data_IF_412285422759
#
_entry.id   IF_412285422759
#
_cell.length_a   1.000
_cell.length_b   1.000
_cell.length_c   1.000
_cell.angle_alpha   90.00
_cell.angle_beta   90.00
_cell.angle_gamma   90.00
#
_symmetry.space_group_name_H-M   'P 1'
#
loop_
_entity.id
_entity.type
_entity.pdbx_description
1 polymer ?
#
# COMPACT_ATOMS: atom_id res chain seq x y z
N UNK A 1 67.66 -35.22 18.33
CA UNK A 1 67.71 -33.72 19.19
C UNK A 1 67.93 -33.06 18.39
N UNK A 2 67.08 -31.33 17.66
CA UNK A 2 67.60 -30.81 17.39
C UNK A 2 65.93 -29.87 17.61
N UNK A 3 66.13 -28.48 18.08
CA UNK A 3 65.09 -27.73 18.59
C UNK A 3 64.39 -27.03 17.55
N UNK A 4 62.74 -26.85 17.78
CA UNK A 4 62.17 -25.95 16.51
C UNK A 4 61.86 -24.69 16.85
N UNK A 5 62.83 -23.85 16.08
CA UNK A 5 62.44 -22.61 16.09
C UNK A 5 62.13 -22.37 14.92
N UNK A 6 60.84 -21.55 14.44
CA UNK A 6 60.22 -20.26 13.13
C UNK A 6 60.22 -21.33 12.19
N UNK A 7 58.72 -21.80 11.76
CA UNK A 7 58.60 -20.85 10.75
C UNK A 7 56.56 -20.92 10.63
N UNK A 8 56.09 -19.73 10.35
CA UNK A 8 55.19 -19.56 9.79
C UNK A 8 53.75 -19.37 10.58
N UNK A 9 53.12 -17.75 10.49
CA UNK A 9 52.31 -17.25 10.89
C UNK A 9 51.20 -18.26 9.32
N UNK A 10 50.00 -18.14 9.90
CA UNK A 10 49.16 -18.83 8.82
C UNK A 10 47.83 -18.29 9.10
N UNK A 11 47.12 -16.90 8.51
CA UNK A 11 46.00 -16.32 7.81
C UNK A 11 44.77 -16.56 9.06
N UNK A 12 44.11 -15.74 9.77
CA UNK A 12 43.05 -15.63 10.76
C UNK A 12 41.71 -15.02 9.74
N UNK A 13 41.80 -16.18 8.22
CA UNK A 13 40.61 -15.08 7.25
C UNK A 13 39.50 -15.19 8.22
N UNK A 14 39.20 -14.00 8.98
CA UNK A 14 37.84 -14.03 9.11
C UNK A 14 36.85 -13.92 7.86
N UNK A 15 36.31 -14.70 7.54
CA UNK A 15 35.05 -14.87 6.62
C UNK A 15 34.26 -13.47 7.38
N UNK A 16 34.02 -12.52 6.47
CA UNK A 16 32.85 -11.52 6.83
C UNK A 16 32.42 -11.64 6.08
N UNK A 17 31.13 -12.51 6.45
CA UNK A 17 29.88 -13.06 5.57
C UNK A 17 28.74 -11.51 5.66
N UNK A 18 28.99 -11.22 4.62
CA UNK A 18 27.56 -9.59 4.21
C UNK A 18 26.82 -10.39 4.50
N UNK A 19 26.43 -9.77 5.85
CA UNK A 19 25.07 -10.17 6.45
C UNK A 19 23.95 -8.57 4.99
N UNK A 20 23.64 -9.27 4.33
CA UNK A 20 23.12 -8.75 3.49
C UNK A 20 21.83 -7.74 3.84
N UNK A 21 22.18 -6.58 4.36
CA UNK A 21 21.24 -5.50 5.01
C UNK A 21 19.50 -5.75 3.81
N UNK A 22 18.67 -5.56 3.91
CA UNK A 22 17.74 -5.68 3.05
C UNK A 22 17.04 -3.99 2.66
N UNK A 23 18.22 -3.35 3.48
CA UNK A 23 17.55 -1.94 3.15
C UNK A 23 18.73 -1.44 1.84
N UNK A 24 19.89 -1.72 1.44
CA UNK A 24 20.78 -1.46 0.21
C UNK A 24 20.56 -2.45 -0.54
N UNK A 25 19.76 -3.91 -0.79
CA UNK A 25 19.02 -4.14 -2.08
C UNK A 25 17.91 -3.57 -2.22
N UNK A 26 17.39 -2.55 -1.22
CA UNK A 26 16.04 -1.81 -1.35
C UNK A 26 17.04 -0.42 -2.59
N UNK A 27 17.73 -0.11 -1.94
CA UNK A 27 18.60 1.01 -2.97
C UNK A 27 19.01 1.04 -3.98
N UNK A 28 18.85 -0.22 -4.88
CA UNK A 28 19.53 -0.77 -5.56
C UNK A 28 18.44 -1.18 -6.89
N UNK A 29 17.12 -0.96 -5.98
CA UNK A 29 15.87 -0.87 -6.45
C UNK A 29 15.16 0.25 -6.97
N UNK A 30 14.77 0.99 -7.99
CA UNK A 30 14.35 1.81 -8.01
C UNK A 30 12.98 2.02 -7.18
N UNK A 31 12.77 3.37 -6.34
CA UNK A 31 11.93 3.23 -5.47
C UNK A 31 11.29 4.38 -5.53
N UNK A 32 9.91 4.79 -5.44
CA UNK A 32 9.67 6.15 -4.78
C UNK A 32 8.42 5.99 -3.88
N UNK A 33 8.37 7.24 -3.07
CA UNK A 33 7.61 7.83 -2.29
C UNK A 33 6.86 8.47 -2.64
N UNK A 34 5.37 8.29 -2.47
CA UNK A 34 3.85 9.03 -1.98
C UNK A 34 3.21 9.32 -0.70
N UNK A 35 2.31 10.33 -0.74
CA UNK A 35 2.30 10.86 0.99
C UNK A 35 0.83 11.52 0.79
N UNK A 36 -0.03 11.10 2.23
CA UNK A 36 -0.90 11.26 2.03
C UNK A 36 -0.68 12.68 2.80
N UNK A 37 -1.25 14.09 2.32
CA UNK A 37 -0.98 15.35 2.64
C UNK A 37 -1.54 15.26 4.23
N UNK A 38 -1.23 15.98 5.09
CA UNK A 38 -1.55 16.14 6.71
C UNK A 38 -2.99 16.62 6.46
N UNK A 39 -3.88 16.36 7.25
CA UNK A 39 -5.32 16.40 7.12
C UNK A 39 -5.82 16.21 8.87
N UNK A 40 -6.52 16.95 9.50
CA UNK A 40 -7.13 17.11 10.39
C UNK A 40 -8.33 16.40 10.56
N UNK A 41 -8.67 15.79 11.74
CA UNK A 41 -9.87 14.78 11.78
C UNK A 41 -10.35 15.42 13.33
N UNK A 42 -11.53 16.00 13.07
CA UNK A 42 -12.29 16.43 14.71
C UNK A 42 -12.73 15.67 15.03
N UNK A 43 -13.00 16.23 16.60
CA UNK A 43 -12.67 15.96 17.93
C UNK A 43 -14.40 14.86 17.60
N UNK A 44 -14.57 13.39 18.32
CA UNK A 44 -15.10 12.67 17.82
C UNK A 44 -15.84 12.22 16.67
N UNK A 45 -15.00 12.33 15.82
CA UNK A 45 -15.56 12.29 14.38
C UNK A 45 -15.04 11.03 13.45
N UNK A 46 -15.64 10.07 12.78
CA UNK A 46 -15.04 9.22 11.52
C UNK A 46 -14.55 10.18 10.22
N UNK A 47 -13.27 10.42 9.47
CA UNK A 47 -13.07 10.72 8.23
C UNK A 47 -12.27 10.31 7.81
N UNK A 48 -12.82 10.29 6.17
CA UNK A 48 -12.40 9.47 5.41
C UNK A 48 -12.56 10.24 4.31
N UNK A 49 -11.00 10.31 3.52
CA UNK A 49 -10.65 11.51 2.67
C UNK A 49 -10.06 10.95 1.67
N UNK A 50 -9.71 11.30 0.14
CA UNK A 50 -9.17 11.04 -0.93
C UNK A 50 -8.07 12.02 -1.24
N UNK A 51 -6.93 11.70 -1.89
CA UNK A 51 -5.99 12.44 -2.39
C UNK A 51 -5.27 11.78 -4.29
N UNK A 52 -5.75 12.63 -4.84
CA UNK A 52 -4.96 12.01 -6.32
C UNK A 52 -3.63 12.21 -6.46
N UNK A 53 -2.51 11.60 -6.93
CA UNK A 53 -1.19 11.57 -6.65
C UNK A 53 -0.62 11.25 -8.42
N UNK A 54 -0.52 11.83 -9.32
CA UNK A 54 0.09 11.94 -10.78
C UNK A 54 1.64 11.78 -10.63
N UNK A 55 1.86 10.16 -10.77
CA UNK A 55 3.22 10.19 -10.62
C UNK A 55 3.58 10.12 -12.24
N UNK A 56 5.06 10.87 -12.37
CA UNK A 56 5.53 11.56 -13.95
C UNK A 56 6.41 10.42 -14.37
N UNK A 57 5.60 9.47 -15.21
CA UNK A 57 6.64 8.22 -15.86
C UNK A 57 6.05 7.59 -16.97
N UNK A 58 6.92 7.34 -17.51
CA UNK A 58 6.85 7.34 -19.45
C UNK A 58 6.65 5.76 -19.68
N UNK A 59 7.20 4.37 -18.62
CA UNK A 59 7.31 3.30 -19.04
C UNK A 59 5.92 2.51 -17.48
N UNK A 60 5.48 1.30 -18.02
CA UNK A 60 5.22 0.76 -16.99
C UNK A 60 6.35 0.55 -15.78
N UNK A 61 5.11 0.55 -14.58
CA UNK A 61 5.79 0.02 -13.34
C UNK A 61 5.28 -1.17 -13.10
N UNK A 62 6.64 -1.95 -13.15
CA UNK A 62 6.52 -3.18 -12.72
C UNK A 62 6.80 -2.86 -10.77
N UNK A 63 5.72 -3.71 -9.99
CA UNK A 63 6.16 -3.18 -8.69
C UNK A 63 5.69 -4.60 -8.18
N UNK A 64 7.20 -5.06 -7.06
CA UNK A 64 7.60 -5.82 -6.28
C UNK A 64 7.11 -5.45 -4.95
N UNK A 65 7.29 -4.61 -4.17
CA UNK A 65 6.67 -4.60 -3.09
C UNK A 65 6.27 -3.32 -2.70
N UNK A 66 5.25 -2.83 -1.85
CA UNK A 66 4.85 -1.59 -1.10
C UNK A 66 4.84 -1.43 0.04
N UNK A 67 5.16 -0.41 0.69
CA UNK A 67 5.13 -0.24 2.14
C UNK A 67 4.36 1.10 2.47
N UNK A 68 2.91 0.74 3.47
CA UNK A 68 2.35 1.68 3.49
C UNK A 68 2.67 2.36 5.20
N UNK A 69 2.97 3.18 5.52
CA UNK A 69 2.76 3.94 7.07
C UNK A 69 1.95 4.62 6.95
N UNK A 70 1.08 4.66 8.36
CA UNK A 70 0.37 5.70 8.52
C UNK A 70 0.68 6.20 9.81
N UNK A 71 0.47 7.29 9.80
CA UNK A 71 1.19 8.20 10.97
C UNK A 71 0.37 9.22 11.49
N UNK A 72 0.61 9.45 13.09
CA UNK A 72 -0.44 10.14 13.90
C UNK A 72 -1.08 9.01 15.20
N UNK A 73 -1.37 7.89 14.54
CA UNK A 73 -1.90 7.08 15.91
C UNK A 73 -1.36 7.40 16.96
N UNK A 74 -2.43 7.27 17.94
CA UNK A 74 -2.49 7.25 19.16
C UNK A 74 -3.57 6.79 20.38
N UNK A 75 -3.56 6.69 21.17
CA UNK A 75 -4.84 6.21 21.76
C UNK A 75 -6.15 7.02 22.01
N UNK A 76 -6.99 6.30 21.24
CA UNK A 76 -8.35 6.77 20.84
C UNK A 76 -8.07 7.51 19.34
N UNK A 77 -7.26 7.19 18.74
CA UNK A 77 -7.15 7.95 17.18
C UNK A 77 -6.09 7.09 16.75
N UNK A 78 -6.69 6.39 15.26
CA UNK A 78 -6.06 5.40 14.88
C UNK A 78 -6.72 5.35 13.40
N UNK A 79 -5.79 4.90 12.80
CA UNK A 79 -6.31 4.87 10.85
C UNK A 79 -7.40 3.17 10.67
N UNK A 80 -8.42 3.94 10.66
CA UNK A 80 -9.26 2.42 9.97
C UNK A 80 -8.53 1.72 8.91
N UNK A 81 -8.58 2.50 8.15
CA UNK A 81 -7.92 1.91 6.55
C UNK A 81 -7.03 2.81 6.10
N UNK A 82 -6.03 2.76 5.26
CA UNK A 82 -5.72 3.19 3.99
C UNK A 82 -5.39 2.19 2.59
N UNK A 83 -5.86 2.58 1.91
CA UNK A 83 -6.20 1.87 0.78
C UNK A 83 -5.45 2.87 -1.00
N UNK A 84 -4.66 2.23 -1.31
CA UNK A 84 -3.57 2.78 -2.44
C UNK A 84 -4.81 2.40 -3.65
N UNK A 85 -5.34 2.78 -4.59
CA UNK A 85 -5.60 2.73 -5.96
C UNK A 85 -4.97 3.22 -7.39
N UNK A 86 -5.08 2.38 -8.07
CA UNK A 86 -4.89 3.19 -9.53
C UNK A 86 -6.02 4.04 -10.19
N UNK A 87 -5.95 4.67 -10.65
CA UNK A 87 -7.12 4.75 -11.33
C UNK A 87 -7.42 4.99 -12.68
N UNK A 88 -7.97 3.81 -13.80
CA UNK A 88 -8.32 3.51 -14.69
C UNK A 88 -9.07 4.19 -15.93
N UNK A 89 -9.51 5.30 -15.36
CA UNK A 89 -10.35 6.18 -16.17
C UNK A 89 -9.98 7.55 -16.98
N UNK A 90 -10.14 8.15 -16.97
CA UNK A 90 -9.15 9.31 -17.97
C UNK A 90 -9.23 10.44 -16.68
N UNK A 91 -7.98 10.68 -16.48
CA UNK A 91 -7.30 11.39 -15.45
C UNK A 91 -7.64 12.96 -15.50
N UNK A 92 -7.92 13.36 -16.79
CA UNK A 92 -8.35 14.80 -17.06
C UNK A 92 -9.26 15.51 -15.72
N UNK A 93 -10.11 14.67 -15.01
CA UNK A 93 -11.44 15.55 -14.26
C UNK A 93 -10.66 15.63 -12.71
N UNK A 94 -8.68 14.76 -12.97
CA UNK A 94 -8.51 14.27 -11.05
C UNK A 94 -7.48 15.57 -10.75
N UNK A 95 -7.07 15.94 -12.32
CA UNK A 95 -5.72 16.87 -12.29
C UNK A 95 -6.16 18.15 -11.64
N UNK A 96 -7.09 18.72 -11.21
CA UNK A 96 -7.61 20.16 -10.14
C UNK A 96 -7.15 19.33 -8.76
N UNK A 97 -7.53 18.28 -8.59
CA UNK A 97 -7.48 17.53 -7.31
C UNK A 97 -5.88 16.97 -6.68
N UNK A 98 -5.06 17.11 -7.86
CA UNK A 98 -3.68 16.53 -7.47
C UNK A 98 -3.30 17.51 -6.27
N UNK A 99 -2.63 15.90 -5.63
CA UNK A 99 -1.94 16.78 -3.47
C UNK A 99 -3.04 17.10 -3.20
N UNK A 100 -4.39 17.59 -3.41
CA UNK A 100 -4.96 17.99 -2.23
C UNK A 100 -5.89 16.81 -1.46
N UNK A 101 -6.58 17.27 -0.16
CA UNK A 101 -7.39 16.05 0.45
C UNK A 101 -8.95 16.82 -0.17
N UNK A 102 -9.54 15.72 -0.54
CA UNK A 102 -11.50 15.67 -1.01
C UNK A 102 -11.78 15.14 -0.08
N UNK A 103 -12.52 15.46 0.81
CA UNK A 103 -13.49 14.26 1.65
C UNK A 103 -14.55 13.79 0.60
N UNK A 104 -14.47 12.45 0.73
CA UNK A 104 -15.28 11.41 -0.44
C UNK A 104 -15.11 10.04 0.15
N UNK A 105 -15.93 9.48 0.88
CA UNK A 105 -16.11 8.24 1.50
C UNK A 105 -15.84 7.06 0.03
N UNK A 106 -14.77 6.38 0.49
CA UNK A 106 -14.10 5.73 -0.81
C UNK A 106 -13.80 5.81 -1.77
N UNK A 107 -13.59 7.42 -1.73
CA UNK A 107 -13.66 7.77 -3.14
C UNK A 107 -14.47 8.08 -4.52
N UNK A 108 -15.80 7.62 -4.08
CA UNK A 108 -16.55 7.10 -4.84
C UNK A 108 -16.97 8.16 -6.21
N UNK A 109 -16.96 9.38 -5.51
CA UNK A 109 -17.75 10.93 -6.83
C UNK A 109 -16.30 11.49 -7.21
N UNK A 110 -14.94 10.74 -6.53
CA UNK A 110 -13.64 10.99 -7.24
C UNK A 110 -13.76 11.25 -8.60
N UNK A 111 -13.18 11.77 -9.86
CA UNK A 111 -13.06 11.86 -10.96
C UNK A 111 -14.29 11.54 -11.52
N UNK A 112 -14.53 10.39 -12.39
CA UNK A 112 -15.64 10.00 -13.25
C UNK A 112 -16.87 9.51 -12.10
N UNK A 113 -16.80 9.71 -11.01
CA UNK A 113 -17.53 8.83 -10.10
C UNK A 113 -17.53 7.58 -10.51
N UNK A 114 -16.95 6.78 -10.85
CA UNK A 114 -17.24 5.58 -11.29
C UNK A 114 -16.01 4.52 -10.41
N UNK A 115 -17.07 3.50 -9.63
CA UNK A 115 -15.76 2.49 -8.47
C UNK A 115 -15.30 1.82 -9.71
N UNK A 116 -15.49 1.41 -10.22
CA UNK A 116 -14.75 0.53 -11.18
C UNK A 116 -13.54 1.10 -11.86
N UNK A 117 -12.99 2.40 -12.08
CA UNK A 117 -12.19 2.92 -12.29
C UNK A 117 -11.18 2.94 -10.93
N UNK A 118 -11.41 2.55 -9.85
CA UNK A 118 -10.85 2.60 -8.72
C UNK A 118 -9.81 0.97 -8.88
N UNK A 119 -8.77 0.90 -9.01
CA UNK A 119 -8.16 -0.47 -9.08
C UNK A 119 -7.34 -0.98 -8.07
N UNK A 120 -8.04 -1.59 -6.86
CA UNK A 120 -7.25 -1.65 -5.73
C UNK A 120 -5.77 -2.41 -5.96
N UNK A 121 -4.72 -1.56 -4.99
CA UNK A 121 -3.23 -1.80 -5.26
C UNK A 121 -2.27 -1.98 -4.07
N UNK A 122 -3.08 -1.65 -3.29
CA UNK A 122 -2.53 -1.89 -1.82
C UNK A 122 -3.46 -1.66 -0.95
N UNK A 123 -3.44 -2.41 0.61
CA UNK A 123 -4.39 -1.80 1.87
C UNK A 123 -3.80 -1.84 2.66
N UNK A 124 -4.12 -1.11 3.86
CA UNK A 124 -3.22 -1.16 5.11
C UNK A 124 -4.32 -1.17 6.09
N UNK A 125 -4.75 -2.10 7.39
CA UNK A 125 -5.52 -1.48 8.49
C UNK A 125 -4.79 -1.33 9.31
N UNK A 126 -3.69 -1.24 9.33
CA UNK A 126 -2.67 -1.58 11.05
C UNK A 126 -1.73 -0.03 10.29
N UNK A 127 -0.95 0.73 11.79
CA UNK A 127 0.02 1.46 11.61
C UNK A 127 1.03 1.12 10.55
N UNK A 128 1.54 0.41 10.46
CA UNK A 128 2.25 -0.39 8.79
C UNK A 128 1.87 -1.24 7.81
N UNK A 129 1.67 -1.79 6.91
CA UNK A 129 1.69 -2.95 6.28
C UNK A 129 2.76 -2.75 5.10
N UNK A 130 2.79 -4.22 4.81
CA UNK A 130 4.29 -3.94 3.85
C UNK A 130 3.74 -5.68 2.85
N UNK A 131 3.46 -5.53 1.54
CA UNK A 131 2.69 -5.82 0.56
C UNK A 131 3.90 -6.20 -0.34
N UNK A 132 4.65 -7.65 0.06
CA UNK A 132 5.29 -8.24 -0.84
C UNK A 132 4.71 -9.56 -2.65
N UNK A 133 5.04 -9.22 -3.64
CA UNK A 133 4.58 -9.61 -4.19
C UNK A 133 5.54 -11.07 -4.96
N UNK A 134 5.20 -12.15 -4.70
CA UNK A 134 5.79 -13.60 -5.06
C UNK A 134 7.09 -13.05 -5.74
N UNK A 135 8.20 -14.09 -5.59
CA UNK A 135 9.54 -14.28 -6.70
C UNK A 135 9.29 -14.44 -7.81
N UNK A 136 10.26 -13.34 -8.64
CA UNK A 136 9.46 -14.20 -10.13
C UNK A 136 8.37 -13.06 -10.60
N UNK A 137 7.68 -12.39 -9.89
CA UNK A 137 6.42 -11.62 -10.15
C UNK A 137 6.35 -10.11 -9.88
N UNK A 138 5.29 -9.34 -10.30
CA UNK A 138 5.28 -7.75 -10.22
C UNK A 138 3.64 -7.62 -10.25
N UNK A 139 3.53 -6.83 -9.64
CA UNK A 139 2.03 -6.03 -10.24
C UNK A 139 2.37 -4.63 -11.43
N UNK A 140 1.74 -5.18 -12.20
CA UNK A 140 2.25 -3.74 -13.28
C UNK A 140 1.29 -3.00 -13.14
N UNK A 141 1.66 -1.38 -13.48
CA UNK A 141 0.54 -0.53 -13.44
C UNK A 141 1.56 -0.03 -15.04
N UNK A 142 0.41 0.63 -16.01
CA UNK A 142 0.87 1.20 -17.13
C UNK A 142 0.13 2.62 -16.77
N UNK A 143 1.19 3.38 -17.55
CA UNK A 143 0.66 5.09 -17.62
C UNK A 143 -0.26 5.41 -18.51
N UNK A 144 -1.07 6.17 -18.38
CA UNK A 144 -2.43 6.74 -19.19
C UNK A 144 -1.95 8.12 -19.51
N UNK A 145 -2.49 8.37 -20.71
CA UNK A 145 -2.59 9.55 -21.34
C UNK A 145 -3.88 10.23 -20.71
N UNK A 146 -3.91 11.58 -20.07
CA UNK A 146 -4.82 12.28 -19.74
C UNK A 146 -4.87 13.37 -19.06
N UNK A 147 -3.43 13.33 -17.90
CA UNK A 147 -2.89 14.52 -16.65
C UNK A 147 -2.27 15.21 -17.64
N UNK A 148 -2.28 15.67 -18.67
CA UNK A 148 -1.68 16.69 -19.53
C UNK A 148 -0.72 15.46 -20.87
N UNK A 149 0.15 16.78 -20.82
CA UNK A 149 1.29 16.54 -22.48
C UNK A 149 1.78 15.34 -22.07
N UNK A 150 2.19 14.56 -20.80
CA UNK A 150 3.04 13.56 -20.64
C UNK A 150 2.08 12.61 -20.19
N UNK A 151 1.98 10.87 -20.56
CA UNK A 151 1.37 10.23 -20.04
C UNK A 151 1.83 10.35 -18.07
N UNK A 152 1.01 9.50 -17.73
CA UNK A 152 1.46 9.55 -15.85
C UNK A 152 0.53 8.60 -15.35
N UNK A 153 1.46 7.38 -13.94
CA UNK A 153 0.49 6.86 -13.39
C UNK A 153 -0.54 7.45 -12.37
N UNK A 154 -2.01 7.69 -12.70
CA UNK A 154 -2.80 8.19 -11.28
C UNK A 154 -3.13 7.21 -10.44
N UNK A 155 -2.36 7.70 -9.31
CA UNK A 155 -3.01 7.37 -8.05
C UNK A 155 -3.69 7.32 -7.24
N UNK A 156 -4.45 7.27 -6.48
CA UNK A 156 -5.54 7.75 -5.60
C UNK A 156 -5.14 6.85 -4.19
N UNK A 157 -4.85 8.11 -3.26
CA UNK A 157 -5.21 7.26 -1.60
C UNK A 157 -6.10 7.91 -1.36
N UNK A 158 -6.77 6.76 -1.10
CA UNK A 158 -7.87 7.13 0.26
C UNK A 158 -7.43 6.53 2.11
N UNK A 159 -7.72 7.50 2.52
CA UNK A 159 -6.82 7.46 3.96
C UNK A 159 -8.36 7.53 4.81
N UNK A 160 -8.62 6.58 5.67
CA UNK A 160 -9.76 6.67 6.70
C UNK A 160 -9.50 6.52 8.03
N UNK A 161 -10.10 7.66 8.96
CA UNK A 161 -8.99 7.90 10.16
C UNK A 161 -10.51 8.11 11.17
N UNK A 162 -10.04 7.36 12.38
CA UNK A 162 -11.53 7.35 13.08
C UNK A 162 -10.43 8.42 14.62
N UNK A 163 -11.39 9.18 14.75
CA UNK A 163 -11.05 10.13 16.54
C UNK A 163 -11.80 9.83 17.62
N UNK A 164 -11.85 9.14 18.33
CA UNK A 164 -12.47 8.90 19.54
C UNK A 164 -12.22 9.65 20.66
N UNK A 165 -11.21 10.73 20.56
CA UNK A 165 -10.93 11.83 21.48
C UNK A 165 -11.12 13.07 21.27
N UNK A 166 -11.18 13.77 22.21
CA UNK A 166 -12.19 14.87 22.69
C UNK A 166 -11.17 15.95 22.09
N UNK A 167 -9.94 15.77 20.94
CA UNK A 167 -9.02 17.13 20.48
C UNK A 167 -9.10 16.65 18.65
N UNK A 168 -9.10 17.82 18.25
CA UNK A 168 -8.31 17.64 16.97
C UNK A 168 -7.28 17.19 16.88
N UNK A 169 -7.59 15.70 15.92
CA UNK A 169 -5.93 15.30 15.61
C UNK A 169 -5.62 15.45 14.26
N UNK A 170 -4.07 14.87 14.10
CA UNK A 170 -3.47 15.08 12.63
C UNK A 170 -3.13 13.66 12.45
N UNK A 171 -3.93 13.19 11.18
CA UNK A 171 -3.42 12.10 10.62
C UNK A 171 -2.29 12.37 9.02
N UNK A 172 -1.37 11.98 8.82
CA UNK A 172 -0.88 11.52 7.10
C UNK A 172 -0.09 10.01 7.33
N UNK A 173 -0.07 9.97 5.70
CA UNK A 173 -0.05 8.61 5.70
C UNK A 173 1.58 8.80 4.55
N UNK A 174 2.56 7.67 4.14
CA UNK A 174 3.40 7.58 3.53
C UNK A 174 3.13 6.06 2.91
N UNK A 175 3.45 6.19 1.67
CA UNK A 175 3.37 5.02 0.82
C UNK A 175 4.67 4.69 -0.24
N UNK A 176 5.73 3.64 -0.08
CA UNK A 176 6.72 3.34 -0.75
C UNK A 176 6.09 2.30 -1.38
N UNK A 177 6.26 2.31 -2.80
CA UNK A 177 6.85 1.98 -3.72
C UNK A 177 8.02 1.52 -4.40
N UNK A 178 8.16 -0.22 -4.12
CA UNK A 178 9.52 -0.64 -5.02
C UNK A 178 9.45 -1.70 -6.18
N UNK A 179 9.95 -0.81 -7.06
CA UNK A 179 9.81 -1.89 -8.34
C UNK A 179 10.60 -3.01 -8.37
N UNK A 180 10.24 -3.78 -8.95
CA UNK A 180 11.39 -4.95 -9.41
C UNK A 180 12.39 -4.63 -10.62
N UNK A 181 13.63 -5.44 -10.17
CA UNK A 181 14.60 -5.31 -11.14
C UNK A 181 14.58 -5.53 -12.55
N UNK A 182 15.07 -4.60 -13.29
CA UNK A 182 14.83 -5.04 -14.84
C UNK A 182 14.95 -7.02 -14.85
N UNK A 183 14.34 -7.70 -16.25
CA UNK A 183 14.40 -8.77 -15.90
C UNK A 183 13.92 -9.96 -14.88
N UNK A 184 13.12 -9.37 -13.74
CA UNK A 184 13.54 -10.01 -12.67
C UNK A 184 11.87 -10.71 -12.98
N UNK A 185 10.57 -10.19 -13.87
CA UNK A 185 9.57 -10.57 -14.11
C UNK A 185 9.57 -11.56 -14.91
N UNK A 186 8.85 -12.30 -14.30
CA UNK A 186 8.79 -13.83 -15.06
C UNK A 186 6.93 -13.63 -15.45
N UNK A 187 6.31 -12.92 -14.59
CA UNK A 187 4.58 -12.95 -14.42
C UNK A 187 4.37 -11.81 -13.98
N UNK A 188 3.24 -11.26 -14.75
CA UNK A 188 2.40 -10.45 -13.94
C UNK A 188 1.57 -10.74 -13.43
N UNK A 189 1.06 -10.18 -12.12
CA UNK A 189 -0.26 -10.39 -11.30
C UNK A 189 -1.12 -9.55 -11.58
N UNK A 190 -2.25 -10.11 -12.14
CA UNK A 190 -3.36 -9.28 -11.94
C UNK A 190 -4.30 -8.92 -10.79
N UNK A 191 -4.56 -7.88 -10.31
CA UNK A 191 -5.51 -8.15 -9.55
C UNK A 191 -6.80 -9.11 -9.61
N UNK A 192 -7.08 -9.68 -8.60
CA UNK A 192 -8.29 -10.92 -8.27
C UNK A 192 -9.02 -10.10 -7.92
N UNK A 193 -9.24 -9.06 -7.51
CA UNK A 193 -10.42 -8.87 -6.41
C UNK A 193 -11.31 -7.86 -7.15
N UNK A 194 -12.39 -8.30 -7.57
CA UNK A 194 -13.72 -7.45 -7.60
C UNK A 194 -14.06 -7.95 -5.74
N UNK A 195 -14.18 -6.57 -5.43
CA UNK A 195 -14.17 -6.35 -4.27
C UNK A 195 -16.11 -5.69 -4.15
N UNK A 196 -16.98 -5.92 -4.76
CA UNK A 196 -18.29 -5.89 -4.45
C UNK A 196 -18.43 -5.55 -2.92
N UNK A 197 -18.61 -4.32 -2.20
CA UNK A 197 -19.40 -3.56 -1.36
C UNK A 197 -20.49 -3.12 -1.95
N UNK A 198 -21.41 -4.36 -1.34
CA UNK A 198 -23.13 -4.10 -2.16
C UNK A 198 -24.05 -3.75 -0.96
N UNK A 199 -24.41 -2.59 -1.12
CA UNK A 199 -25.42 -1.84 -0.27
C UNK A 199 -26.90 -2.54 -0.61
N UNK A 200 -27.37 -3.49 -1.86
CA UNK A 200 -28.40 -3.67 -1.33
C UNK A 200 -28.32 -5.34 -0.44
N UNK A 201 -27.16 -5.58 -0.18
CA UNK A 201 -27.18 -6.85 1.33
C UNK A 201 -27.59 -5.97 2.60
N UNK A 202 -28.86 -6.20 2.67
CA UNK A 202 -29.58 -5.75 3.62
C UNK A 202 -29.74 -6.46 4.84
N UNK A 203 -28.99 -6.46 6.26
CA UNK A 203 -29.07 -7.68 7.12
C UNK A 203 -30.07 -7.11 8.27
N UNK A 204 -31.48 -7.52 8.13
CA UNK A 204 -32.73 -7.18 9.09
C UNK A 204 -31.81 -7.25 10.62
N UNK A 205 -32.35 -6.34 11.35
CA UNK A 205 -31.65 -6.13 12.78
C UNK A 205 -32.55 -7.29 13.45
N UNK A 206 -31.49 -7.32 14.56
CA UNK A 206 -31.62 -8.82 15.47
C UNK A 206 -31.55 -9.97 14.30
N UNK A 207 -31.19 -9.90 13.14
CA UNK A 207 -31.39 -11.58 12.70
C UNK A 207 -29.61 -11.73 12.98
N UNK A 208 -29.38 -13.02 13.05
CA UNK A 208 -27.80 -14.18 13.23
C UNK A 208 -28.05 -14.74 12.02
N UNK A 209 -27.04 -14.31 10.93
CA UNK A 209 -27.04 -15.24 10.10
C UNK A 209 -25.68 -15.56 9.81
N UNK A 210 -24.51 -16.91 10.21
CA UNK A 210 -23.32 -16.82 9.50
C UNK A 210 -22.62 -17.48 8.35
N UNK A 211 -22.66 -16.57 7.53
CA UNK A 211 -21.82 -17.44 6.70
C UNK A 211 -20.57 -18.29 6.27
N UNK A 212 -20.26 -19.24 6.69
CA UNK A 212 -19.09 -19.59 6.98
C UNK A 212 -18.38 -20.07 5.81
N UNK A 213 -17.28 -18.95 5.20
CA UNK A 213 -16.34 -19.27 4.05
C UNK A 213 -14.72 -19.95 4.51
N UNK A 214 -14.85 -21.01 3.89
CA UNK A 214 -13.60 -21.37 4.57
C UNK A 214 -12.55 -21.17 2.71
N UNK A 215 -11.67 -20.50 2.65
CA UNK A 215 -10.66 -20.56 1.78
C UNK A 215 -9.18 -20.79 2.18
N UNK A 216 -8.75 -21.68 1.35
CA UNK A 216 -7.26 -22.22 1.51
C UNK A 216 -6.47 -23.19 0.96
N UNK A 217 -5.31 -23.16 0.23
CA UNK A 217 -4.53 -24.12 -0.16
C UNK A 217 -3.60 -24.31 1.13
N UNK A 218 -3.54 -24.80 1.98
CA UNK A 218 -2.63 -25.02 3.18
C UNK A 218 -2.40 -23.96 4.16
N UNK A 219 -2.70 -24.30 5.70
CA UNK A 219 -2.43 -24.27 6.83
C UNK A 219 -1.42 -22.76 7.41
N UNK A 220 -1.38 -22.18 6.75
CA UNK A 220 -0.76 -20.54 7.26
C UNK A 220 -1.43 -19.37 6.41
N UNK A 221 -2.86 -18.61 6.17
CA UNK A 221 -3.10 -17.86 5.77
C UNK A 221 -2.77 -16.88 7.09
N UNK A 222 -2.02 -15.84 6.36
CA UNK A 222 -2.08 -14.42 6.86
C UNK A 222 -3.00 -13.71 6.91
N UNK A 223 -4.24 -13.85 6.11
CA UNK A 223 -5.51 -13.07 5.76
C UNK A 223 -6.13 -12.80 7.02
N UNK A 224 -5.97 -13.85 7.94
CA UNK A 224 -7.46 -13.16 9.44
C UNK A 224 -6.53 -11.56 9.64
N UNK A 225 -5.52 -10.73 9.38
CA UNK A 225 -5.17 -9.48 10.10
C UNK A 225 -6.22 -8.15 9.58
N UNK A 226 -6.45 -8.55 8.73
CA UNK A 226 -7.33 -7.61 7.53
C UNK A 226 -8.76 -8.02 7.62
N UNK A 227 -9.93 -7.31 8.51
CA UNK A 227 -10.92 -6.86 8.57
C UNK A 227 -12.09 -7.65 9.40
N UNK A 228 -12.20 -7.07 10.32
CA UNK A 228 -12.90 -7.71 11.62
C UNK A 228 -12.43 -7.85 13.05
N UNK A 229 -12.62 -6.74 13.44
CA UNK A 229 -12.85 -6.66 15.13
C UNK A 229 -14.18 -6.32 15.10
N UNK A 230 -15.10 -6.92 15.28
CA UNK A 230 -16.44 -6.98 16.22
C UNK A 230 -15.66 -6.80 17.98
N UNK A 231 -16.15 -5.88 18.81
CA UNK A 231 -16.50 -6.47 20.08
C UNK A 231 -17.73 -5.71 20.02
#
# INVERSE_FOLDING_TARGET
>A
MFSPRRALALAALWLAVPLAHPELALARRGAMTVHVPPFDVPALHNREICTFVPLRVHEPMDISEIVIVNQGGSEGFTSHHLIVYAYQANLQALVPSAGKVVDDAACLKLGSGDPRALQIVATSQSVSSRQRMPPGTALRIEPQSGAGRRPVIGLVLNSHWINGTDAVKRARATVKIVLANPHAVKRQLKPIFEAVASGLIDVPPGKTARESWDWGPGIFDFGGFFGGTTN
#
